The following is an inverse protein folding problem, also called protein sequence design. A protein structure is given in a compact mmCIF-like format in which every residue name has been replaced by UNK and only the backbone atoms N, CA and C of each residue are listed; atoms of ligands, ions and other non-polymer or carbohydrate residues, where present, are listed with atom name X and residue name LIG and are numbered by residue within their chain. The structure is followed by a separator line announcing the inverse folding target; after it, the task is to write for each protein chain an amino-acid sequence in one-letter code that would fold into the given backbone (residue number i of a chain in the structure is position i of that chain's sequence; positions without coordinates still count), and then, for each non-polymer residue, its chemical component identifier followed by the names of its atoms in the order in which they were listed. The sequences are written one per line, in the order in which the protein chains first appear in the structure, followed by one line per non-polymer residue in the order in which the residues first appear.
data_IF_989914326128
#
_entry.id   IF_989914326128
#
_cell.length_a   1.000
_cell.length_b   1.000
_cell.length_c   1.000
_cell.angle_alpha   90.00
_cell.angle_beta   90.00
_cell.angle_gamma   90.00
#
_symmetry.space_group_name_H-M   'P 1'
#
loop_
_entity.id
_entity.type
_entity.pdbx_description
1 polymer ?
#
# COMPACT_ATOMS: atom_id res chain seq x y z
N UNK A 1 15.91 25.03 -21.76
CA UNK A 1 14.67 24.94 -21.29
C UNK A 1 15.00 23.96 -19.93
N UNK A 2 14.90 24.83 -18.72
CA UNK A 2 14.82 23.77 -17.58
C UNK A 2 13.80 23.03 -17.62
N UNK A 3 14.32 21.81 -17.21
CA UNK A 3 13.20 20.74 -17.25
C UNK A 3 13.01 20.90 -15.96
N UNK A 4 11.08 21.33 -15.88
CA UNK A 4 10.53 21.59 -14.65
C UNK A 4 10.50 20.16 -13.93
N UNK A 5 11.03 20.28 -12.63
CA UNK A 5 10.43 19.21 -11.45
C UNK A 5 9.35 18.53 -11.89
N UNK A 6 8.99 17.52 -12.11
CA UNK A 6 7.08 17.83 -12.18
C UNK A 6 7.13 18.05 -10.68
N UNK A 7 5.77 18.69 -10.38
CA UNK A 7 5.03 19.27 -8.93
C UNK A 7 4.88 17.56 -8.34
N UNK A 8 5.03 17.75 -7.22
CA UNK A 8 5.38 16.77 -6.58
C UNK A 8 3.32 16.17 -6.56
N UNK A 9 3.21 15.28 -6.10
CA UNK A 9 1.65 15.05 -6.10
C UNK A 9 1.39 12.89 -5.26
N UNK A 10 2.11 14.17 -3.99
CA UNK A 10 2.05 13.34 -2.80
C UNK A 10 0.86 12.08 -2.20
N UNK A 11 0.03 12.57 -3.16
CA UNK A 11 -1.35 12.13 -2.94
C UNK A 11 -0.95 10.11 -3.57
N UNK A 12 -0.50 10.75 -4.80
CA UNK A 12 -0.20 9.38 -5.63
C UNK A 12 0.62 8.61 -5.48
N UNK A 13 2.11 9.70 -5.10
CA UNK A 13 3.43 8.61 -4.63
C UNK A 13 2.93 7.92 -3.41
N UNK A 14 2.15 8.38 -2.37
CA UNK A 14 1.70 7.50 -1.45
C UNK A 14 1.08 6.02 -1.47
N UNK A 15 -0.23 6.14 -2.94
CA UNK A 15 -0.97 4.65 -3.00
C UNK A 15 0.78 4.21 -3.54
N UNK A 16 1.23 4.48 -5.19
CA UNK A 16 2.25 4.21 -5.07
C UNK A 16 3.07 3.14 -4.11
N UNK A 17 3.49 4.17 -3.39
CA UNK A 17 4.38 3.03 -2.12
C UNK A 17 3.03 2.29 -1.63
N UNK A 18 2.34 1.99 -1.22
CA UNK A 18 1.40 1.58 -0.49
C UNK A 18 1.18 -0.25 -1.72
N UNK A 19 1.07 -0.07 -2.67
CA UNK A 19 0.80 -0.33 -3.80
C UNK A 19 1.93 -1.64 -4.03
N UNK A 20 2.83 -1.39 -3.83
CA UNK A 20 4.17 -1.96 -3.99
C UNK A 20 4.73 -2.55 -2.56
N UNK A 21 4.36 -2.04 -1.63
CA UNK A 21 4.46 -2.71 -0.32
C UNK A 21 3.52 -3.80 0.04
N UNK A 22 2.30 -4.10 -0.75
CA UNK A 22 1.45 -5.16 -0.74
C UNK A 22 1.96 -6.20 -0.94
N UNK A 23 2.75 -7.12 -2.36
CA UNK A 23 3.55 -7.70 -2.77
C UNK A 23 4.55 -8.38 -1.39
N UNK A 24 4.70 -7.79 -1.49
CA UNK A 24 6.44 -7.37 -0.37
C UNK A 24 5.71 -7.91 1.16
N UNK A 25 4.82 -7.39 1.72
CA UNK A 25 3.98 -7.88 2.73
C UNK A 25 3.60 -9.40 3.02
N UNK A 26 2.68 -9.78 1.89
CA UNK A 26 2.37 -11.37 1.54
C UNK A 26 3.39 -11.94 1.22
N UNK A 27 4.56 -11.71 0.36
CA UNK A 27 5.58 -12.64 0.49
C UNK A 27 6.28 -12.85 1.91
N UNK A 28 6.30 -11.63 2.34
CA UNK A 28 7.26 -11.62 3.83
C UNK A 28 6.17 -12.57 4.69
N UNK A 29 5.26 -12.99 4.71
CA UNK A 29 4.30 -13.31 5.40
C UNK A 29 4.39 -14.80 5.36
N UNK A 30 3.86 -15.13 4.26
CA UNK A 30 4.25 -16.41 3.34
C UNK A 30 6.06 -17.37 3.70
N UNK A 31 6.86 -16.39 3.06
CA UNK A 31 8.18 -16.98 3.34
C UNK A 31 8.28 -16.66 5.06
N UNK A 32 7.90 -16.44 6.12
CA UNK A 32 7.71 -16.39 7.36
C UNK A 32 8.94 -15.49 7.63
N UNK A 33 9.69 -14.55 6.80
CA UNK A 33 10.64 -13.40 6.74
C UNK A 33 10.08 -11.82 7.49
N UNK A 34 8.90 -12.18 7.57
CA UNK A 34 8.31 -10.76 8.34
C UNK A 34 7.53 -11.10 9.66
N UNK A 35 7.50 -10.70 10.54
CA UNK A 35 6.94 -11.36 12.14
C UNK A 35 5.42 -10.46 12.01
N UNK A 36 3.85 -11.20 12.56
CA UNK A 36 2.93 -10.74 12.64
C UNK A 36 2.68 -8.88 12.34
N UNK A 37 3.61 -8.77 13.52
CA UNK A 37 3.53 -7.47 14.19
C UNK A 37 4.29 -6.59 13.11
N UNK A 38 5.35 -6.81 12.52
CA UNK A 38 6.00 -6.05 11.30
C UNK A 38 5.35 -6.12 10.07
N UNK A 39 4.39 -7.07 10.11
CA UNK A 39 3.79 -7.02 8.89
C UNK A 39 2.12 -5.98 9.32
N UNK A 40 1.86 -6.12 10.37
CA UNK A 40 0.95 -5.26 10.59
C UNK A 40 1.31 -3.91 10.67
N UNK A 41 2.50 -3.53 11.27
CA UNK A 41 2.67 -2.16 10.90
C UNK A 41 2.79 -1.81 9.47
N UNK A 42 3.40 -2.16 8.71
CA UNK A 42 3.22 -2.01 7.50
C UNK A 42 2.19 -2.14 6.56
N UNK A 43 1.27 -2.97 6.91
CA UNK A 43 0.14 -2.71 6.42
C UNK A 43 -1.13 -1.26 7.22
N UNK A 44 -0.38 -0.50 8.47
CA UNK A 44 -1.15 0.11 8.70
C UNK A 44 -1.12 1.89 7.97
N UNK A 45 0.52 1.59 7.07
CA UNK A 45 0.96 2.49 6.18
C UNK A 45 0.03 2.39 5.15
N UNK A 46 -0.58 1.18 4.70
CA UNK A 46 -1.28 0.86 3.71
C UNK A 46 -2.96 1.42 3.97
N UNK A 47 -3.09 1.00 4.76
CA UNK A 47 -4.19 1.60 5.52
C UNK A 47 -4.98 3.18 5.54
N UNK A 48 -3.50 3.98 6.03
CA UNK A 48 -3.73 5.50 5.88
C UNK A 48 -3.68 5.84 4.45
N UNK A 49 -2.85 4.97 3.92
CA UNK A 49 -2.62 5.17 2.21
C UNK A 49 -3.86 5.63 1.40
N UNK A 50 -4.92 4.69 1.82
CA UNK A 50 -6.03 4.56 1.10
C UNK A 50 -7.04 5.76 1.68
N UNK A 51 -7.15 5.73 3.18
CA UNK A 51 -7.83 6.75 3.67
C UNK A 51 -8.48 7.78 3.13
N UNK A 52 -7.44 8.93 2.40
CA UNK A 52 -7.78 9.93 1.47
C UNK A 52 -8.10 9.32 -0.06
N UNK A 53 -9.39 9.85 -0.15
CA UNK A 53 -9.72 9.88 -1.57
C UNK A 53 -8.77 10.79 -2.99
N UNK A 54 -8.65 9.67 -4.08
CA UNK A 54 -7.89 10.32 -5.15
C UNK A 54 -8.86 10.51 -5.86
N UNK A 55 -8.68 12.03 -6.47
CA UNK A 55 -10.00 13.02 -7.69
C UNK A 55 -9.18 12.14 -8.99
N UNK A 56 -7.75 11.33 -9.12
CA UNK A 56 -7.05 11.04 -10.23
C UNK A 56 -7.40 9.63 -10.25
N UNK A 57 -7.90 9.34 -11.95
CA UNK A 57 -8.23 7.75 -11.86
C UNK A 57 -7.17 6.90 -11.79
N UNK A 58 -5.64 7.10 -12.28
CA UNK A 58 -4.60 6.32 -11.24
C UNK A 58 -4.45 5.90 -9.65
N UNK A 59 -4.90 7.16 -8.84
CA UNK A 59 -4.48 7.51 -7.91
C UNK A 59 -6.25 5.94 -7.26
N UNK A 60 -7.46 6.34 -8.39
CA UNK A 60 -8.74 4.72 -7.99
C UNK A 60 -7.89 4.12 -7.94
N UNK A 61 -7.40 3.57 -9.15
CA UNK A 61 -6.94 2.44 -9.20
C UNK A 61 -6.10 1.79 -8.29
N UNK A 62 -5.12 2.36 -8.01
CA UNK A 62 -4.04 2.11 -6.74
C UNK A 62 -4.70 1.97 -5.41
N UNK A 63 -5.51 2.68 -5.29
CA UNK A 63 -6.70 2.16 -4.31
C UNK A 63 -7.31 1.15 -4.25
N UNK A 64 -7.87 0.98 -5.32
CA UNK A 64 -8.67 -0.44 -4.94
C UNK A 64 -7.68 -1.10 -5.28
N UNK A 65 -6.31 -1.77 -5.67
CA UNK A 65 -5.26 -2.38 -5.87
C UNK A 65 -4.98 -2.20 -4.22
N UNK A 66 -4.71 -1.05 -3.58
CA UNK A 66 -4.45 -1.74 -2.04
C UNK A 66 -5.22 -2.28 -0.89
N UNK A 67 -6.24 -1.61 -1.19
CA UNK A 67 -7.50 -2.06 -0.77
C UNK A 67 -7.44 -3.37 -0.78
N UNK A 68 -7.72 -4.01 -1.80
CA UNK A 68 -7.20 -5.25 -1.91
C UNK A 68 -6.52 -6.28 -1.42
N UNK A 69 -5.13 -6.02 -1.59
CA UNK A 69 -3.59 -6.50 -0.56
C UNK A 69 -4.38 -6.44 0.58
N UNK A 70 -4.87 -5.44 0.97
CA UNK A 70 -5.10 -5.48 2.81
C UNK A 70 -6.18 -6.46 3.16
N UNK A 71 -7.41 -6.70 2.36
CA UNK A 71 -8.24 -7.47 2.64
C UNK A 71 -7.44 -9.10 2.79
N UNK A 72 -6.35 -9.03 1.68
CA UNK A 72 -6.13 -10.40 1.85
C UNK A 72 -4.88 -10.64 3.05
N UNK A 73 -3.90 -9.62 3.27
CA UNK A 73 -2.69 -9.55 4.20
C UNK A 73 -3.61 -9.83 5.63
N UNK A 74 -4.76 -8.74 5.71
CA UNK A 74 -6.03 -9.50 7.08
C UNK A 74 -6.03 -9.99 7.63
N UNK A 75 -6.26 -11.01 5.96
CA UNK A 75 -7.52 -12.57 6.72
C UNK A 75 -6.32 -13.14 7.25
N UNK A 76 -5.19 -13.34 6.21
CA UNK A 76 -3.53 -13.88 6.86
C UNK A 76 -3.09 -13.45 8.19
N UNK A 77 -3.51 -12.20 8.60
CA UNK A 77 -3.29 -12.10 10.27
C UNK A 77 -4.15 -12.60 11.40
N UNK A 78 -5.35 -12.39 10.37
CA UNK A 78 -6.65 -13.24 11.16
C UNK A 78 -6.91 -14.68 11.83
N UNK A 79 -5.96 -14.99 10.99
CA UNK A 79 -6.62 -17.21 10.75
C UNK A 79 -5.60 -17.75 11.59
N UNK A 80 -4.93 -17.01 12.61
CA UNK A 80 -4.14 -17.79 13.84
C UNK A 80 -4.47 -16.94 15.23
#
# INVERSE_FOLDING_TARGET
MPNQIPSSTPKINRLRAAAALIPIIERGLLESRFSRERAALMASFCEWAVEKPSDDPEGVKLAETVGDGLKRIKSVLSAA
#
